data_IF_204604047275
#
_entry.id   IF_204604047275
#
_cell.length_a   1.000
_cell.length_b   1.000
_cell.length_c   1.000
_cell.angle_alpha   90.00
_cell.angle_beta   90.00
_cell.angle_gamma   90.00
#
_symmetry.space_group_name_H-M   'P 1'
#
loop_
_entity.id
_entity.type
_entity.pdbx_description
1 polymer ?
#
# COMPACT_ATOMS: atom_id res chain seq x y z
N UNK A 1 2.38 9.96 9.13
CA UNK A 1 1.05 10.43 8.22
C UNK A 1 1.08 11.91 8.61
N UNK A 2 0.51 12.80 7.03
CA UNK A 2 -0.04 14.19 7.57
C UNK A 2 -1.36 14.35 6.86
N UNK A 3 -2.19 14.96 7.68
CA UNK A 3 -3.72 15.22 7.18
C UNK A 3 -4.00 15.72 5.63
N UNK A 4 -2.54 16.60 5.10
CA UNK A 4 -2.75 17.47 4.09
C UNK A 4 -1.74 16.43 2.65
N UNK A 5 -1.71 15.36 3.23
CA UNK A 5 -0.90 14.27 2.06
C UNK A 5 -1.70 13.78 1.58
N UNK A 6 -1.55 13.64 0.18
CA UNK A 6 -2.64 13.35 -0.92
C UNK A 6 -2.51 11.87 -0.69
N UNK A 7 -1.26 11.13 -0.40
CA UNK A 7 -0.85 9.47 -0.91
C UNK A 7 -1.64 9.46 0.66
N UNK A 8 -1.22 10.03 1.93
CA UNK A 8 -2.07 9.36 2.95
C UNK A 8 -3.40 9.36 2.57
N UNK A 9 -4.10 10.10 2.54
CA UNK A 9 -6.17 10.55 1.80
C UNK A 9 -6.19 9.01 1.21
N UNK A 10 -5.63 8.87 -0.31
CA UNK A 10 -5.54 7.62 -1.23
C UNK A 10 -5.52 6.48 -0.37
N UNK A 11 -4.52 6.31 0.45
CA UNK A 11 -4.32 5.03 1.24
C UNK A 11 -5.02 4.68 2.08
N UNK A 12 -6.33 6.04 3.05
CA UNK A 12 -7.03 5.83 3.73
C UNK A 12 -8.13 5.24 2.86
N UNK A 13 -8.13 5.81 1.82
CA UNK A 13 -9.36 5.32 1.29
C UNK A 13 -9.63 3.62 0.24
N UNK A 14 -8.37 3.06 0.11
CA UNK A 14 -8.26 1.53 -0.24
C UNK A 14 -9.18 0.98 0.62
N UNK A 15 -9.66 -0.30 0.06
CA UNK A 15 -10.91 -1.12 0.64
C UNK A 15 -10.64 -2.21 1.64
N UNK A 16 -10.60 -2.48 3.04
CA UNK A 16 -10.32 -3.43 3.81
C UNK A 16 -11.02 -4.06 4.02
N UNK A 17 -11.04 -5.97 3.61
CA UNK A 17 -12.31 -6.77 4.41
C UNK A 17 -12.79 -6.57 5.64
N UNK A 18 -14.53 -6.42 6.07
CA UNK A 18 -14.12 -5.69 7.11
C UNK A 18 -15.87 -7.21 7.33
N UNK A 19 -15.90 -7.34 8.58
CA UNK A 19 -16.99 -8.38 9.15
C UNK A 19 -17.44 -7.52 10.22
N UNK A 20 -18.59 -7.57 10.06
CA UNK A 20 -19.95 -6.99 10.82
C UNK A 20 -19.66 -7.50 12.02
N UNK A 21 -19.86 -8.10 12.76
CA UNK A 21 -19.99 -9.16 14.29
C UNK A 21 -21.52 -8.56 14.94
N UNK A 22 -22.03 -7.40 14.88
CA UNK A 22 -23.86 -7.13 14.80
C UNK A 22 -24.02 -6.83 14.17
N UNK A 23 -25.69 -6.47 14.15
CA UNK A 23 -26.80 -6.24 13.47
C UNK A 23 -26.22 -5.01 13.22
N UNK A 24 -27.12 -4.09 12.12
CA UNK A 24 -26.91 -2.63 12.29
C UNK A 24 -28.48 -2.38 11.16
N UNK A 25 -28.70 -1.73 12.07
CA UNK A 25 -30.39 -0.96 11.80
C UNK A 25 -30.00 0.13 10.47
N UNK A 26 -30.48 -0.27 9.29
CA UNK A 26 -30.72 1.04 8.12
C UNK A 26 -29.13 1.10 7.64
N UNK A 27 -28.51 0.81 7.64
CA UNK A 27 -27.18 0.61 7.05
C UNK A 27 -26.72 -0.02 5.66
N UNK A 28 -27.90 -1.22 5.21
CA UNK A 28 -27.85 -1.63 4.15
C UNK A 28 -26.96 -1.10 3.20
N UNK A 29 -27.00 -0.15 2.43
CA UNK A 29 -26.51 0.54 1.98
C UNK A 29 -24.90 0.65 1.45
N UNK A 30 -24.02 0.33 2.29
CA UNK A 30 -23.14 -0.24 2.26
C UNK A 30 -22.69 -1.48 1.49
N UNK A 31 -23.68 -2.46 1.92
CA UNK A 31 -24.05 -3.74 0.90
C UNK A 31 -24.54 -3.42 -0.51
N UNK A 32 -24.96 -2.11 -0.63
CA UNK A 32 -26.40 -2.16 -1.63
C UNK A 32 -27.44 -2.19 -1.44
N UNK A 33 -27.71 -2.26 -0.25
CA UNK A 33 -29.62 -2.57 -0.41
C UNK A 33 -29.83 -1.52 1.20
N UNK A 34 -30.44 -0.15 0.06
CA UNK A 34 -30.75 0.94 0.94
C UNK A 34 -32.12 0.37 1.40
N UNK A 35 -32.05 0.71 3.03
CA UNK A 35 -32.84 0.35 3.61
C UNK A 35 -33.26 -0.99 4.27
N UNK A 36 -32.62 -2.10 3.98
CA UNK A 36 -32.20 -2.95 4.61
C UNK A 36 -31.21 -3.01 5.87
N UNK A 37 -31.35 -4.05 6.88
CA UNK A 37 -30.05 -3.81 7.73
C UNK A 37 -29.14 -4.36 7.81
N UNK A 38 -27.69 -4.95 8.22
CA UNK A 38 -26.60 -5.28 7.91
C UNK A 38 -26.55 -6.39 9.03
N UNK A 39 -26.43 -7.80 8.50
CA UNK A 39 -27.31 -8.88 9.58
C UNK A 39 -25.65 -9.02 10.27
N UNK A 40 -25.37 -9.73 11.57
CA UNK A 40 -24.38 -9.56 11.97
C UNK A 40 -23.64 -11.52 11.20
N UNK A 41 -22.49 -11.56 10.82
CA UNK A 41 -21.64 -12.10 9.77
C UNK A 41 -21.37 -11.79 8.33
N UNK A 42 -22.27 -10.47 7.90
CA UNK A 42 -22.02 -9.92 7.25
C UNK A 42 -20.49 -8.93 6.38
N UNK A 43 -19.90 -9.74 5.20
CA UNK A 43 -18.73 -9.66 5.11
C UNK A 43 -18.99 -8.51 4.00
N UNK A 44 -18.20 -6.82 4.31
CA UNK A 44 -18.29 -6.03 3.15
C UNK A 44 -16.96 -5.12 3.38
N UNK A 45 -16.62 -4.83 2.18
CA UNK A 45 -15.47 -3.73 1.86
C UNK A 45 -15.58 -2.50 2.53
N UNK A 46 -14.96 -2.15 3.22
CA UNK A 46 -15.07 -0.77 3.88
C UNK A 46 -13.64 0.17 3.20
N UNK A 47 -13.92 0.76 3.03
CA UNK A 47 -13.12 2.21 3.38
C UNK A 47 -11.85 2.18 4.68
N UNK A 48 -10.31 1.91 4.56
CA UNK A 48 -9.42 2.06 5.55
C UNK A 48 -9.72 2.85 7.15
N UNK A 49 -10.42 3.86 6.89
CA UNK A 49 -10.29 5.28 7.88
C UNK A 49 -11.54 4.80 7.89
N UNK A 50 -12.68 4.30 7.67
CA UNK A 50 -14.08 3.82 8.19
C UNK A 50 -14.01 2.57 8.86
N UNK A 51 -13.20 1.77 8.39
CA UNK A 51 -12.98 0.20 9.07
C UNK A 51 -12.44 0.33 10.29
N UNK A 52 -11.29 1.26 10.32
CA UNK A 52 -10.61 1.40 11.63
C UNK A 52 -11.67 1.95 12.81
N UNK A 53 -12.15 3.12 12.29
CA UNK A 53 -13.21 3.77 13.02
C UNK A 53 -14.59 3.34 13.55
N UNK A 54 -14.59 2.22 13.21
CA UNK A 54 -15.76 0.71 13.50
C UNK A 54 -15.55 -0.25 14.16
N UNK A 55 -13.69 -0.23 13.93
CA UNK A 55 -13.57 -1.01 14.85
C UNK A 55 -12.49 -1.00 15.94
N UNK A 56 -13.08 0.36 16.81
CA UNK A 56 -11.93 1.07 17.79
C UNK A 56 -13.36 0.55 19.00
N UNK A 57 -14.26 -0.51 18.91
CA UNK A 57 -14.71 -1.28 20.23
C UNK A 57 -13.54 -1.88 20.67
N UNK A 58 -13.27 -2.64 20.06
CA UNK A 58 -12.37 -4.07 20.34
C UNK A 58 -11.57 -3.74 21.06
N UNK A 59 -10.44 -1.85 20.50
CA UNK A 59 -9.56 -1.78 21.18
C UNK A 59 -10.28 -0.91 22.91
N UNK A 60 -10.88 -0.61 22.90
CA UNK A 60 -11.89 -0.25 24.09
C UNK A 60 -12.27 -0.80 25.18
N UNK A 61 -11.82 -2.55 24.90
CA UNK A 61 -12.49 -3.14 25.85
C UNK A 61 -14.42 -3.71 25.21
N UNK A 62 -14.79 -2.62 24.30
CA UNK A 62 -16.05 -3.04 24.21
C UNK A 62 -16.95 -3.68 23.15
N UNK A 63 -18.22 -4.12 23.08
CA UNK A 63 -18.52 -4.50 22.07
C UNK A 63 -18.17 -4.06 20.65
N UNK A 64 -17.59 -5.30 20.31
CA UNK A 64 -16.65 -5.43 18.73
C UNK A 64 -17.71 -5.18 17.45
N UNK A 65 -17.90 -3.71 16.89
CA UNK A 65 -19.16 -3.85 15.42
C UNK A 65 -18.76 -4.33 14.36
N UNK A 66 -17.52 -4.36 14.35
CA UNK A 66 -16.29 -4.39 12.73
C UNK A 66 -15.22 -5.21 13.30
N UNK A 67 -15.37 -6.15 12.56
CA UNK A 67 -13.97 -7.25 12.63
C UNK A 67 -13.33 -6.81 11.41
N UNK A 68 -11.54 -6.46 11.93
CA UNK A 68 -10.81 -5.91 10.17
C UNK A 68 -9.98 -7.36 10.13
N UNK A 69 -10.37 -7.76 8.26
CA UNK A 69 -9.64 -8.83 8.08
C UNK A 69 -8.00 -8.58 7.31
N UNK A 70 -6.85 -8.85 7.47
CA UNK A 70 -5.86 -8.99 6.53
C UNK A 70 -6.10 -8.29 4.94
N UNK A 71 -5.73 -7.74 4.62
CA UNK A 71 -6.04 -7.47 3.29
C UNK A 71 -5.21 -8.30 2.17
N UNK A 72 -6.09 -8.73 1.02
CA UNK A 72 -5.12 -9.28 -0.10
C UNK A 72 -4.02 -8.78 -0.45
N UNK A 73 -3.46 -7.54 -0.23
CA UNK A 73 -2.13 -7.47 -0.68
C UNK A 73 -1.07 -7.73 0.20
N UNK A 74 -1.74 -8.10 1.97
CA UNK A 74 -0.40 -8.49 2.49
C UNK A 74 -0.94 -10.26 2.76
N UNK A 75 -1.81 -10.96 1.99
CA UNK A 75 -1.91 -12.08 2.63
C UNK A 75 -0.64 -12.78 2.22
N UNK A 76 -0.74 -13.90 2.93
CA UNK A 76 0.71 -14.53 3.54
C UNK A 76 1.28 -15.29 2.04
N UNK A 77 0.50 -15.42 0.85
CA UNK A 77 1.05 -15.81 -0.28
C UNK A 77 1.78 -14.70 -0.89
N UNK A 78 1.63 -13.14 -0.84
CA UNK A 78 2.79 -12.18 -1.04
C UNK A 78 3.66 -12.10 -0.35
N UNK A 79 3.57 -12.26 1.09
CA UNK A 79 4.63 -12.06 1.80
C UNK A 79 5.75 -12.95 1.65
N UNK A 80 4.95 -14.72 1.22
CA UNK A 80 5.99 -15.38 0.91
C UNK A 80 6.96 -15.02 -0.55
N UNK A 81 5.86 -14.37 -1.37
CA UNK A 81 6.42 -13.99 -2.52
C UNK A 81 7.44 -13.02 -2.46
N UNK A 82 7.55 -12.21 -1.54
CA UNK A 82 8.31 -10.68 -0.97
C UNK A 82 10.01 -11.68 -0.19
N UNK A 83 9.43 -12.72 0.35
CA UNK A 83 10.59 -13.79 1.11
C UNK A 83 11.25 -13.82 -0.32
N UNK A 84 11.02 -14.65 -1.17
CA UNK A 84 11.36 -15.04 -2.13
C UNK A 84 12.39 -14.69 -3.21
N UNK A 85 11.99 -13.45 -3.40
CA UNK A 85 12.16 -12.86 -4.12
C UNK A 85 11.79 -10.98 -4.62
N UNK A 86 11.88 -10.48 -4.03
CA UNK A 86 10.74 -9.04 -3.93
C UNK A 86 11.01 -8.03 -4.94
N UNK A 87 11.79 -8.14 -6.46
CA UNK A 87 12.24 -7.52 -7.35
C UNK A 87 11.09 -8.35 -8.29
N UNK A 88 10.73 -9.73 -8.10
CA UNK A 88 9.39 -10.57 -9.11
C UNK A 88 8.42 -10.06 -9.41
N UNK A 89 7.69 -9.34 -7.82
CA UNK A 89 6.02 -8.95 -7.27
C UNK A 89 6.16 -7.18 -7.70
N UNK A 90 5.10 -7.60 -8.48
CA UNK A 90 4.21 -6.33 -8.61
C UNK A 90 3.50 -5.45 -7.74
N UNK A 91 4.21 -4.67 -7.33
CA UNK A 91 3.44 -4.43 -5.80
C UNK A 91 2.90 -3.43 -6.14
N UNK A 92 2.57 -2.26 -7.70
CA UNK A 92 1.19 -1.46 -7.86
C UNK A 92 0.00 -2.18 -8.19
N UNK A 93 0.24 -3.70 -8.50
CA UNK A 93 -1.24 -4.41 -8.67
C UNK A 93 -1.75 -4.54 -7.32
N UNK A 94 -0.87 -5.15 -6.48
CA UNK A 94 -1.68 -5.37 -5.32
C UNK A 94 -1.98 -4.26 -4.39
N UNK A 95 -1.13 -3.16 -4.34
CA UNK A 95 -2.01 -1.88 -4.11
C UNK A 95 -0.81 -0.81 -4.64
N UNK A 96 -1.77 0.04 -4.93
CA UNK A 96 -0.82 1.83 -5.47
C UNK A 96 -0.15 2.30 -4.47
N UNK A 97 -0.31 2.37 -2.91
CA UNK A 97 0.28 2.86 -2.07
C UNK A 97 0.86 1.82 -1.61
N UNK A 98 1.85 0.46 -1.53
CA UNK A 98 1.64 -0.57 -1.05
C UNK A 98 2.39 -0.50 0.56
N UNK A 99 3.60 0.28 0.38
CA UNK A 99 3.96 0.89 1.49
C UNK A 99 3.11 1.30 2.69
N UNK A 100 3.00 2.28 2.68
CA UNK A 100 2.09 2.98 3.45
C UNK A 100 1.11 2.63 3.82
N UNK A 101 0.61 1.41 2.86
CA UNK A 101 -0.89 0.75 3.48
C UNK A 101 -0.24 -0.55 4.41
N UNK A 102 0.50 -0.32 4.16
CA UNK A 102 1.49 -1.59 4.77
C UNK A 102 1.57 -1.12 6.25
N UNK A 103 1.70 -0.21 6.80
CA UNK A 103 2.41 1.05 7.51
C UNK A 103 1.15 1.05 8.13
N UNK A 104 0.26 1.26 7.88
CA UNK A 104 -1.28 1.49 8.91
C UNK A 104 -2.00 -0.27 8.77
N UNK A 105 -2.03 -0.82 8.23
CA UNK A 105 -2.09 -2.20 8.67
C UNK A 105 -1.37 -2.70 9.85
N UNK A 106 -0.15 -2.61 9.57
CA UNK A 106 0.96 -3.38 10.80
C UNK A 106 0.61 -1.83 12.18
N UNK A 107 0.21 -1.19 11.86
CA UNK A 107 -0.75 -0.32 13.33
C UNK A 107 -2.10 -1.15 14.28
N UNK A 108 -2.78 -1.61 12.99
CA UNK A 108 -3.67 -2.27 13.40
C UNK A 108 -3.65 -3.63 13.92
N UNK A 109 -2.92 -4.71 13.34
CA UNK A 109 -2.53 -5.88 13.49
C UNK A 109 -0.75 -5.78 13.52
N UNK A 110 -0.10 -6.50 14.67
CA UNK A 110 0.91 -6.85 15.78
C UNK A 110 1.73 -7.89 15.27
N UNK A 111 2.08 -7.43 13.60
CA UNK A 111 2.83 -8.50 12.82
C UNK A 111 4.01 -8.14 12.70
N UNK A 112 5.08 -8.77 14.04
CA UNK A 112 7.01 -8.13 13.80
C UNK A 112 7.56 -8.94 12.37
N UNK A 113 7.30 -10.36 12.26
CA UNK A 113 7.88 -10.70 11.12
C UNK A 113 7.31 -10.32 9.73
N UNK A 114 6.51 -9.48 9.93
CA UNK A 114 6.27 -8.83 8.35
C UNK A 114 6.85 -7.57 8.02
N UNK A 115 7.02 -6.74 9.53
CA UNK A 115 8.09 -5.56 8.97
C UNK A 115 9.31 -5.85 8.39
N UNK A 116 9.88 -7.20 9.35
CA UNK A 116 11.48 -7.39 8.82
C UNK A 116 11.39 -7.44 7.28
N UNK A 117 10.08 -8.59 6.33
CA UNK A 117 10.36 -8.75 5.51
C UNK A 117 9.94 -7.43 4.42
N UNK A 118 8.60 -6.46 5.09
CA UNK A 118 9.09 -5.50 4.28
C UNK A 118 10.03 -4.38 4.15
N UNK A 119 10.82 -4.21 5.51
CA UNK A 119 12.19 -3.36 5.49
C UNK A 119 13.07 -3.96 4.17
N UNK A 120 13.17 -5.42 4.32
CA UNK A 120 14.12 -6.01 3.26
C UNK A 120 13.91 -5.62 2.07
N UNK A 121 12.13 -5.89 1.80
CA UNK A 121 11.58 -5.75 0.45
C UNK A 121 12.14 -4.38 -0.29
N UNK A 122 12.26 -3.27 0.76
CA UNK A 122 12.07 -2.05 0.63
C UNK A 122 13.88 -1.71 0.42
N UNK A 123 14.70 -2.56 0.88
CA UNK A 123 15.96 -2.16 0.82
C UNK A 123 16.62 -2.71 -0.79
N UNK A 124 15.79 -3.97 -0.66
CA UNK A 124 16.61 -4.72 -2.43
C UNK A 124 16.13 -3.64 -3.36
N UNK A 125 14.98 -3.48 -3.37
CA UNK A 125 14.24 -2.58 -4.89
C UNK A 125 14.78 -1.33 -4.57
N UNK A 126 15.36 -0.51 -3.59
CA UNK A 126 16.02 0.68 -3.82
C UNK A 126 16.99 0.70 -4.42
N UNK A 127 17.90 -0.73 -4.74
CA UNK A 127 18.76 -1.08 -4.81
C UNK A 127 18.88 -0.97 -6.54
N UNK A 128 17.65 -1.78 -7.34
CA UNK A 128 17.44 -1.62 -7.86
C UNK A 128 16.59 -0.22 -8.83
N UNK A 129 15.84 0.22 -8.40
CA UNK A 129 15.67 1.85 -8.19
C UNK A 129 16.85 2.62 -8.51
N UNK A 130 17.62 2.77 -8.08
CA UNK A 130 18.74 3.40 -7.96
C UNK A 130 19.45 3.31 -9.40
N UNK A 131 19.98 1.86 -9.41
CA UNK A 131 20.47 1.63 -10.74
C UNK A 131 20.05 2.07 -11.99
N UNK A 132 18.37 1.50 -12.06
CA UNK A 132 17.71 2.07 -13.31
C UNK A 132 17.46 3.32 -13.29
N UNK A 133 17.52 4.50 -12.52
CA UNK A 133 17.44 6.11 -11.91
C UNK A 133 18.63 6.48 -13.37
N UNK A 134 20.17 5.48 -12.33
CA UNK A 134 20.91 6.05 -13.28
C UNK A 134 21.42 6.34 -14.33
N UNK A 135 20.86 4.60 -14.96
CA UNK A 135 20.98 4.24 -15.98
C UNK A 135 20.18 5.14 -17.39
N UNK A 136 20.83 5.54 -18.43
CA UNK A 136 20.01 6.38 -19.58
C UNK A 136 18.84 5.23 -20.15
N UNK A 137 18.79 4.10 -20.34
CA UNK A 137 18.31 3.04 -20.90
C UNK A 137 17.63 2.54 -19.89
N UNK A 138 17.23 2.83 -18.38
CA UNK A 138 17.21 1.68 -17.14
C UNK A 138 15.33 1.89 -17.24
N UNK A 139 15.12 2.78 -17.80
CA UNK A 139 13.15 2.99 -18.80
C UNK A 139 13.35 2.55 -20.05
N UNK A 140 14.05 1.83 -20.34
CA UNK A 140 13.72 1.12 -21.74
C UNK A 140 14.21 -0.02 -22.10
N UNK A 141 13.28 -0.89 -22.63
CA UNK A 141 13.65 -2.76 -22.32
C UNK A 141 13.46 -3.42 -20.99
N UNK A 142 14.37 -3.97 -20.49
CA UNK A 142 13.96 -5.06 -19.60
C UNK A 142 13.60 -4.19 -18.11
N UNK A 143 13.92 -2.96 -18.04
CA UNK A 143 13.92 -2.02 -16.75
C UNK A 143 11.70 -1.62 -16.85
N UNK A 144 10.94 -1.52 -17.75
CA UNK A 144 10.15 -1.15 -17.96
C UNK A 144 9.13 -1.99 -17.43
N UNK A 145 9.35 -3.55 -17.05
CA UNK A 145 8.11 -4.36 -16.59
C UNK A 145 8.39 -4.14 -14.77
N UNK A 146 9.80 -3.68 -14.89
CA UNK A 146 9.54 -3.20 -12.77
C UNK A 146 9.50 -2.04 -12.38
N UNK A 147 9.79 -0.93 -13.47
CA UNK A 147 9.07 0.45 -13.33
C UNK A 147 7.65 0.38 -13.22
N UNK A 148 7.34 -0.43 -13.94
CA UNK A 148 5.34 -0.52 -13.83
C UNK A 148 5.00 -0.93 -12.92
N UNK A 149 5.38 -1.67 -12.02
CA UNK A 149 5.22 -2.39 -10.50
C UNK A 149 5.58 -1.74 -9.01
N UNK A 150 5.94 -0.51 -9.72
CA UNK A 150 6.72 0.25 -8.68
C UNK A 150 5.32 0.99 -7.80
N UNK A 151 5.26 0.74 -6.46
CA UNK A 151 4.26 1.47 -5.60
C UNK A 151 4.59 2.87 -5.83
N UNK A 152 3.88 4.19 -5.26
CA UNK A 152 4.13 5.25 -5.48
C UNK A 152 5.20 5.86 -4.42
N UNK A 153 5.32 5.50 -3.48
CA UNK A 153 6.62 5.55 -2.85
C UNK A 153 7.45 5.68 -3.51
N UNK A 154 7.94 4.49 -4.16
CA UNK A 154 9.23 3.71 -5.22
C UNK A 154 9.11 4.84 -5.92
N UNK A 155 8.34 5.22 -7.00
CA UNK A 155 8.14 6.21 -8.05
C UNK A 155 8.35 7.27 -7.77
N UNK A 156 7.82 8.02 -6.83
CA UNK A 156 8.62 9.13 -6.56
C UNK A 156 10.21 9.04 -5.77
N UNK A 157 10.92 7.81 -5.40
CA UNK A 157 12.45 7.85 -5.20
C UNK A 157 12.76 7.35 -6.47
N UNK A 158 12.66 6.84 -7.25
CA UNK A 158 13.23 6.63 -8.76
C UNK A 158 12.81 8.60 -9.73
N UNK A 159 11.59 8.99 -9.60
CA UNK A 159 11.65 10.05 -9.98
C UNK A 159 12.69 11.02 -9.61
N UNK A 160 12.99 11.07 -8.09
CA UNK A 160 14.25 12.05 -7.18
C UNK A 160 15.52 12.02 -7.61
N UNK A 161 15.83 10.15 -7.78
CA UNK A 161 16.62 9.50 -7.97
C UNK A 161 17.34 10.18 -9.78
N UNK A 162 16.57 9.76 -10.55
CA UNK A 162 16.73 9.68 -11.97
C UNK A 162 16.74 11.64 -12.25
N UNK A 163 16.04 12.36 -11.93
CA UNK A 163 15.98 14.19 -12.03
C UNK A 163 17.09 14.17 -11.25
N UNK A 164 17.99 14.36 -10.15
CA UNK A 164 18.72 14.56 -9.28
C UNK A 164 20.48 13.72 -10.76
N UNK A 165 20.31 12.75 -11.02
CA UNK A 165 21.36 11.95 -11.87
C UNK A 165 21.79 12.88 -12.45
N UNK A 166 20.27 13.33 -13.31
CA UNK A 166 20.46 14.39 -14.62
C UNK A 166 20.41 15.86 -14.58
N UNK A 167 20.38 15.87 -13.34
CA UNK A 167 20.73 17.88 -13.25
C UNK A 167 22.25 17.47 -13.13
N UNK A 168 22.73 16.11 -12.04
CA UNK A 168 24.21 16.79 -11.85
C UNK A 168 24.70 16.07 -13.81
N UNK A 169 24.35 15.56 -14.35
CA UNK A 169 25.24 15.73 -15.55
C UNK A 169 25.03 16.79 -16.40
N UNK A 170 24.23 17.36 -16.26
CA UNK A 170 23.96 18.77 -16.98
C UNK A 170 24.95 19.55 -16.25
N UNK A 171 25.06 19.73 -15.35
CA UNK A 171 26.02 20.50 -14.07
C UNK A 171 27.48 20.10 -14.58
N UNK A 172 27.74 19.14 -14.60
CA UNK A 172 29.06 18.59 -15.14
C UNK A 172 29.66 18.79 -16.47
N UNK A 173 28.50 19.17 -17.54
CA UNK A 173 28.76 19.60 -18.52
C UNK A 173 28.63 17.96 -19.35
N UNK A 174 27.99 17.46 -19.36
CA UNK A 174 27.99 15.96 -19.95
C UNK A 174 26.56 16.09 -20.74
N UNK A 175 25.91 16.60 -20.18
CA UNK A 175 24.67 16.62 -20.87
C UNK A 175 24.65 18.43 -21.65
N UNK A 176 23.43 18.55 -22.32
CA UNK A 176 22.67 19.72 -22.56
C UNK A 176 21.45 20.28 -21.84
N UNK A 177 21.44 21.19 -21.39
CA UNK A 177 19.87 21.18 -20.80
C UNK A 177 19.04 21.57 -22.24
N UNK A 178 17.80 20.54 -22.43
CA UNK A 178 17.03 21.27 -23.62
C UNK A 178 15.72 22.25 -22.76
#
# INVERSE_FOLDING_TARGET
>A
MSYYDIDSILTDAQKLPCTFELEVPGLGILEGNPGEDIKAGTRIDLPLWLGEMLSIGARLGTSRLVTLDMPDALAERVINALKADPRTVDLRALAPHFYTLSERILEIFEEEEMVDVLIDTFKKRAAEISDHAHNPRGAVGEGVDFLRGLDESERQLFRAAHDRAKEVRIWAGEAKKK
#
